data_IF_316292634427
#
_entry.id   IF_316292634427
#
_cell.length_a   1.000
_cell.length_b   1.000
_cell.length_c   1.000
_cell.angle_alpha   90.00
_cell.angle_beta   90.00
_cell.angle_gamma   90.00
#
_symmetry.space_group_name_H-M   'P 1'
#
loop_
_entity.id
_entity.type
_entity.pdbx_description
1 polymer ?
#
# COMPACT_ATOMS: atom_id res chain seq x y z
N UNK A 1 18.74 -28.12 10.56
CA UNK A 1 17.79 -27.47 9.64
C UNK A 1 18.89 -27.37 8.21
N UNK A 2 18.26 -27.46 7.12
CA UNK A 2 18.58 -27.98 6.49
C UNK A 2 18.17 -26.33 5.43
N UNK A 3 19.70 -25.99 5.13
CA UNK A 3 19.53 -24.62 4.61
C UNK A 3 19.34 -24.86 3.24
N UNK A 4 18.16 -23.84 2.36
CA UNK A 4 17.61 -24.17 1.27
C UNK A 4 19.00 -23.22 0.27
N UNK A 5 19.72 -24.25 0.00
CA UNK A 5 20.98 -23.77 -1.00
C UNK A 5 20.35 -22.81 -2.03
N UNK A 6 19.40 -22.76 -2.45
CA UNK A 6 19.17 -21.91 -3.43
C UNK A 6 18.04 -20.59 -3.56
N UNK A 7 18.13 -20.37 -2.05
CA UNK A 7 17.61 -18.95 -1.80
C UNK A 7 18.15 -17.55 -1.39
N UNK A 8 19.46 -17.81 -1.59
CA UNK A 8 20.58 -16.67 -1.55
C UNK A 8 21.09 -15.38 -2.53
N UNK A 9 20.61 -16.30 -3.72
CA UNK A 9 21.04 -15.41 -5.00
C UNK A 9 19.62 -15.23 -5.56
N UNK A 10 19.69 -14.00 -6.33
CA UNK A 10 18.32 -13.77 -7.22
C UNK A 10 18.57 -14.48 -8.59
N UNK A 11 19.73 -15.01 -9.13
CA UNK A 11 19.45 -14.83 -10.65
C UNK A 11 19.24 -17.01 -10.07
N UNK A 12 19.13 -17.78 -9.06
CA UNK A 12 19.60 -18.61 -8.88
C UNK A 12 17.87 -19.64 -9.09
N UNK A 13 17.60 -20.39 -9.75
CA UNK A 13 16.32 -21.12 -10.04
C UNK A 13 16.28 -22.05 -9.02
N UNK A 14 15.25 -22.84 -8.20
CA UNK A 14 15.10 -23.67 -7.50
C UNK A 14 15.03 -24.83 -8.13
N UNK A 15 14.78 -26.00 -8.15
CA UNK A 15 14.65 -27.53 -8.96
C UNK A 15 13.12 -27.25 -9.06
N UNK A 16 12.38 -26.79 -8.95
CA UNK A 16 11.32 -26.68 -9.45
C UNK A 16 10.80 -25.81 -10.07
N UNK A 17 11.98 -24.65 -10.27
CA UNK A 17 11.61 -23.04 -11.47
C UNK A 17 11.78 -22.22 -10.74
N UNK A 18 11.71 -21.91 -9.64
CA UNK A 18 11.59 -20.97 -9.06
C UNK A 18 12.61 -19.99 -8.42
N UNK A 19 12.43 -18.70 -8.85
CA UNK A 19 13.44 -17.46 -8.06
C UNK A 19 12.89 -17.37 -6.73
N UNK A 20 13.53 -18.11 -5.40
CA UNK A 20 13.06 -17.74 -3.89
C UNK A 20 13.08 -16.03 -3.60
N UNK A 21 14.51 -15.27 -3.82
CA UNK A 21 14.34 -13.53 -3.66
C UNK A 21 13.42 -13.48 -4.53
N UNK A 22 12.86 -13.76 -5.70
CA UNK A 22 11.56 -12.80 -6.13
C UNK A 22 10.08 -13.17 -5.26
N UNK A 23 9.89 -14.76 -4.92
CA UNK A 23 9.00 -14.98 -4.11
C UNK A 23 8.90 -13.94 -2.50
N UNK A 24 10.34 -13.62 -2.29
CA UNK A 24 10.34 -13.33 -0.92
C UNK A 24 10.44 -11.73 -1.26
N UNK A 25 10.27 -10.42 -2.16
CA UNK A 25 9.83 -9.58 -2.45
C UNK A 25 8.20 -9.62 -2.83
N UNK A 26 7.54 -10.46 -3.15
CA UNK A 26 5.62 -10.73 -3.12
C UNK A 26 5.64 -10.85 -1.78
N UNK A 27 6.52 -11.17 -1.04
CA UNK A 27 6.07 -12.20 0.62
C UNK A 27 5.77 -10.40 1.05
N UNK A 28 6.93 -9.49 1.00
CA UNK A 28 7.24 -7.91 1.18
C UNK A 28 6.28 -7.31 1.12
N UNK A 29 5.69 -7.10 -0.04
CA UNK A 29 4.72 -6.68 -1.00
C UNK A 29 3.07 -6.82 0.17
N UNK A 30 2.95 -7.78 0.25
CA UNK A 30 1.86 -8.87 1.03
C UNK A 30 1.50 -8.05 2.51
N UNK A 31 2.74 -7.54 2.76
CA UNK A 31 2.88 -6.90 4.35
C UNK A 31 2.71 -5.50 4.42
N UNK A 32 2.96 -5.00 3.20
CA UNK A 32 2.68 -3.42 3.02
C UNK A 32 1.12 -3.28 3.60
N UNK A 33 0.58 -1.82 3.88
CA UNK A 33 -0.90 -1.59 4.01
C UNK A 33 -1.54 -2.11 2.90
N UNK A 34 -2.76 -2.09 2.88
CA UNK A 34 -3.56 -1.77 1.72
C UNK A 34 -4.05 -0.76 1.04
N UNK A 35 -3.75 -1.33 -0.28
CA UNK A 35 -3.73 -0.54 -1.41
C UNK A 35 -4.98 -0.89 -2.45
N UNK A 36 -6.03 0.13 -2.72
CA UNK A 36 -7.04 -0.49 -3.76
C UNK A 36 -7.30 0.40 -4.73
N UNK A 37 -7.58 -0.19 -6.04
CA UNK A 37 -7.27 1.03 -7.09
C UNK A 37 -8.24 0.59 -8.14
N UNK A 38 -9.06 1.44 -8.61
CA UNK A 38 -10.65 1.24 -9.41
C UNK A 38 -10.41 2.36 -10.41
N UNK A 39 -10.90 1.92 -11.82
CA UNK A 39 -11.50 2.73 -12.71
C UNK A 39 -12.64 2.87 -13.40
N UNK A 40 -13.28 3.67 -14.21
CA UNK A 40 -14.21 3.87 -14.79
C UNK A 40 -14.21 4.34 -16.02
N UNK A 41 -14.92 4.78 -16.72
CA UNK A 41 -14.82 5.26 -18.21
C UNK A 41 -14.31 6.51 -18.29
N UNK A 42 -14.21 7.48 -17.36
CA UNK A 42 -14.07 8.68 -16.67
C UNK A 42 -12.99 9.01 -15.92
N UNK A 43 -13.10 8.30 -14.76
CA UNK A 43 -12.14 8.42 -13.65
C UNK A 43 -11.44 7.42 -13.21
N UNK A 44 -10.27 7.12 -12.99
CA UNK A 44 -9.27 6.38 -11.88
C UNK A 44 -9.21 6.83 -10.74
N UNK A 45 -9.11 5.61 -9.58
CA UNK A 45 -9.03 6.25 -7.90
C UNK A 45 -7.98 5.76 -7.45
N UNK A 46 -7.40 6.12 -6.52
CA UNK A 46 -6.49 5.41 -5.48
C UNK A 46 -7.15 5.61 -3.99
N UNK A 47 -7.34 4.31 -3.63
CA UNK A 47 -7.25 4.22 -2.14
C UNK A 47 -6.53 3.92 -0.98
N UNK A 48 -5.36 4.11 -0.20
CA UNK A 48 -4.81 3.72 0.26
C UNK A 48 -5.15 4.00 1.99
N UNK A 49 -4.45 2.67 2.42
CA UNK A 49 -4.76 2.75 4.13
C UNK A 49 -2.99 2.84 4.68
N UNK A 50 -2.70 3.97 5.50
CA UNK A 50 -2.07 4.67 6.10
C UNK A 50 -1.65 3.34 7.61
N UNK A 51 -0.58 3.25 7.87
CA UNK A 51 -0.31 2.79 9.11
C UNK A 51 0.64 3.06 9.93
N UNK A 52 0.25 3.94 11.21
CA UNK A 52 1.29 4.68 12.38
C UNK A 52 1.67 3.51 12.87
N UNK A 53 3.15 3.77 13.09
CA UNK A 53 3.94 2.65 13.98
C UNK A 53 3.54 2.95 15.39
N UNK A 54 2.70 4.28 16.12
CA UNK A 54 2.09 4.73 17.21
C UNK A 54 2.08 5.69 17.29
N UNK A 55 1.55 6.32 19.04
CA UNK A 55 0.57 7.16 18.53
C UNK A 55 1.72 8.71 18.38
N UNK A 56 2.74 8.60 18.94
CA UNK A 56 3.98 9.81 18.65
C UNK A 56 4.30 9.85 16.96
N UNK A 57 3.67 8.72 16.23
CA UNK A 57 4.23 8.54 15.22
C UNK A 57 2.81 9.41 13.75
N UNK A 58 3.87 9.91 12.83
CA UNK A 58 3.43 10.54 11.94
C UNK A 58 2.48 9.30 10.77
N UNK A 59 1.62 9.14 10.21
CA UNK A 59 0.97 8.07 9.37
C UNK A 59 1.80 8.54 8.15
N UNK A 60 2.55 7.79 7.36
CA UNK A 60 3.41 7.29 6.68
C UNK A 60 2.94 7.65 4.94
N UNK A 61 2.80 8.39 3.72
CA UNK A 61 2.08 8.52 2.77
C UNK A 61 2.60 7.85 1.66
N UNK A 62 1.46 7.15 1.05
CA UNK A 62 1.69 6.26 0.58
C UNK A 62 1.07 6.53 -1.41
N UNK A 63 0.22 7.81 -1.17
CA UNK A 63 0.55 8.49 -2.56
C UNK A 63 1.61 9.22 -3.07
N UNK A 64 2.26 8.96 -4.36
CA UNK A 64 3.07 9.53 -5.24
C UNK A 64 2.23 10.37 -6.22
N UNK A 65 2.55 11.39 -6.76
CA UNK A 65 2.52 12.22 -7.27
C UNK A 65 3.84 11.63 -8.67
N UNK A 66 3.51 11.64 -9.55
CA UNK A 66 5.07 11.05 -10.62
C UNK A 66 4.47 12.25 -11.92
N UNK A 67 3.30 12.72 -12.04
CA UNK A 67 3.19 13.33 -13.63
C UNK A 67 2.05 14.41 -13.08
N UNK A 68 1.68 14.95 -13.84
CA UNK A 68 0.05 15.92 -14.05
C UNK A 68 -0.73 14.93 -14.09
N UNK A 69 -0.36 14.01 -14.89
CA UNK A 69 -1.36 12.87 -15.47
C UNK A 69 -1.01 11.34 -14.93
N UNK A 70 -0.36 10.90 -14.22
CA UNK A 70 0.29 9.82 -13.28
C UNK A 70 0.41 10.03 -11.93
N UNK A 71 -0.22 8.83 -11.07
CA UNK A 71 0.28 8.71 -9.83
C UNK A 71 0.32 7.57 -9.45
N UNK A 72 1.01 7.12 -8.17
CA UNK A 72 1.22 5.62 -7.70
C UNK A 72 0.62 5.38 -6.25
N UNK A 73 -0.05 4.41 -5.58
CA UNK A 73 -0.16 3.86 -4.78
C UNK A 73 0.71 2.54 -4.12
N UNK A 74 1.86 2.71 -3.13
CA UNK A 74 2.52 1.76 -2.59
C UNK A 74 2.25 0.65 -2.29
N UNK A 75 2.93 -0.28 -2.11
CA UNK A 75 2.50 -1.65 -1.17
C UNK A 75 4.40 -2.10 -0.75
N UNK A 76 5.15 -2.32 0.30
CA UNK A 76 5.93 -2.61 0.79
C UNK A 76 6.80 -1.51 0.86
N UNK A 77 8.02 -2.05 0.65
CA UNK A 77 9.18 -1.52 0.66
C UNK A 77 9.34 -0.16 0.21
N UNK A 78 9.29 1.06 1.33
CA UNK A 78 9.13 2.53 0.82
C UNK A 78 10.27 2.97 0.47
N UNK A 79 11.66 2.38 0.26
CA UNK A 79 13.18 2.79 0.09
C UNK A 79 13.03 2.60 -1.66
N UNK A 80 12.58 1.46 -1.81
CA UNK A 80 12.72 0.85 -3.32
C UNK A 80 11.58 1.62 -3.92
N UNK A 81 9.82 2.01 -3.41
CA UNK A 81 8.94 2.89 -4.25
C UNK A 81 9.90 4.36 -4.50
N UNK A 82 10.97 4.81 -3.19
CA UNK A 82 11.08 5.83 -3.74
C UNK A 82 12.29 6.10 -4.95
N UNK A 83 12.74 4.98 -5.10
CA UNK A 83 14.36 4.89 -6.47
C UNK A 83 12.90 4.18 -7.29
N UNK A 84 12.28 3.78 -7.74
CA UNK A 84 10.95 3.28 -8.80
C UNK A 84 10.70 4.71 -9.31
N UNK A 85 9.43 5.68 -8.18
CA UNK A 85 8.88 7.03 -8.58
C UNK A 85 9.85 7.93 -8.88
N UNK A 86 11.15 8.47 -8.31
CA UNK A 86 11.91 9.15 -9.15
C UNK A 86 12.43 8.89 -10.34
N UNK A 87 12.67 7.35 -11.00
CA UNK A 87 12.82 6.98 -12.17
C UNK A 87 11.91 7.02 -13.28
N UNK A 88 10.25 7.12 -12.41
CA UNK A 88 9.25 7.30 -13.08
C UNK A 88 9.07 8.74 -13.20
N UNK A 89 9.20 9.59 -12.54
CA UNK A 89 9.29 10.94 -12.64
C UNK A 89 10.54 11.30 -13.66
N UNK A 90 11.68 10.90 -13.82
CA UNK A 90 12.72 11.19 -14.96
C UNK A 90 12.05 10.67 -16.35
N UNK A 91 11.27 9.53 -16.51
CA UNK A 91 10.74 9.16 -17.85
C UNK A 91 9.93 9.78 -18.12
N UNK A 92 9.06 10.28 -17.14
CA UNK A 92 7.89 11.82 -17.54
C UNK A 92 8.64 12.96 -17.75
N UNK A 93 9.39 13.45 -17.59
CA UNK A 93 10.13 15.00 -17.89
C UNK A 93 11.03 14.50 -19.21
N UNK A 94 11.11 13.24 -19.49
CA UNK A 94 12.39 12.93 -20.60
C UNK A 94 11.27 13.02 -21.71
N UNK A 95 10.05 12.26 -21.49
CA UNK A 95 9.21 12.51 -22.70
C UNK A 95 8.78 14.18 -23.92
N UNK A 96 8.41 14.49 -21.89
CA UNK A 96 8.17 16.22 -22.31
C UNK A 96 9.23 16.99 -22.87
N UNK A 97 10.22 16.72 -22.58
CA UNK A 97 11.59 17.50 -22.90
C UNK A 97 11.68 16.89 -24.30
N UNK A 98 11.73 15.45 -25.29
CA UNK A 98 12.10 15.04 -26.39
C UNK A 98 11.18 15.35 -27.46
N UNK A 99 9.65 14.94 -26.87
CA UNK A 99 8.55 14.55 -27.76
C UNK A 99 7.32 15.94 -27.27
N UNK A 100 7.56 16.76 -26.70
CA UNK A 100 6.56 17.80 -26.51
C UNK A 100 5.24 17.29 -25.57
N UNK A 101 5.44 16.06 -25.24
CA UNK A 101 4.31 15.13 -25.03
C UNK A 101 4.03 14.90 -23.46
N UNK A 102 3.31 14.60 -23.02
CA UNK A 102 2.82 13.38 -21.50
C UNK A 102 3.36 11.68 -22.05
N UNK A 103 4.46 11.36 -21.62
CA UNK A 103 4.14 9.50 -21.49
C UNK A 103 2.86 8.69 -21.50
N UNK A 104 2.85 8.13 -22.30
CA UNK A 104 1.53 7.22 -22.20
C UNK A 104 2.16 6.10 -20.72
N UNK A 105 0.54 5.96 -20.19
CA UNK A 105 0.54 5.49 -19.10
C UNK A 105 1.04 3.81 -18.58
N UNK A 106 0.73 2.76 -19.92
CA UNK A 106 1.42 1.89 -20.52
C UNK A 106 2.94 1.56 -20.86
N UNK A 107 3.34 2.83 -20.92
CA UNK A 107 4.55 3.00 -21.47
C UNK A 107 5.74 3.61 -19.99
N UNK A 108 5.24 4.51 -19.14
CA UNK A 108 6.20 4.08 -18.34
C UNK A 108 6.07 3.23 -17.19
N UNK A 109 4.95 2.43 -17.53
CA UNK A 109 4.89 1.46 -16.22
C UNK A 109 5.02 -0.15 -16.92
N UNK A 110 5.47 -0.41 -18.31
CA UNK A 110 6.70 -1.17 -18.85
C UNK A 110 8.10 -0.59 -19.14
N UNK A 111 8.14 0.77 -18.37
CA UNK A 111 9.70 1.02 -18.43
C UNK A 111 10.23 0.67 -16.43
N UNK A 112 9.54 0.40 -15.75
CA UNK A 112 9.60 -0.20 -14.76
C UNK A 112 9.92 -1.25 -14.51
N UNK A 113 8.81 -1.91 -15.18
CA UNK A 113 9.00 -3.42 -15.34
C UNK A 113 10.35 -4.05 -15.63
N UNK A 114 10.58 -3.41 -16.80
CA UNK A 114 11.74 -3.92 -17.25
C UNK A 114 12.82 -3.82 -16.69
N UNK A 115 12.87 -2.24 -15.82
CA UNK A 115 14.12 -2.25 -15.10
C UNK A 115 13.97 -2.97 -13.71
N UNK A 116 12.85 -3.77 -13.24
CA UNK A 116 12.35 -4.51 -12.30
C UNK A 116 13.20 -5.99 -12.85
N UNK A 117 12.69 -6.09 -14.13
CA UNK A 117 13.27 -7.59 -14.39
C UNK A 117 14.75 -7.60 -15.19
N UNK A 118 15.74 -6.54 -15.09
CA UNK A 118 16.50 -6.39 -14.85
C UNK A 118 17.17 -6.99 -13.59
N UNK A 119 16.95 -6.33 -12.05
CA UNK A 119 17.17 -6.77 -10.94
C UNK A 119 16.80 -7.98 -10.33
N UNK A 120 16.55 -8.92 -11.27
CA UNK A 120 16.01 -10.34 -11.45
C UNK A 120 16.80 -11.21 -11.98
N UNK A 121 17.98 -10.69 -12.99
CA UNK A 121 18.59 -11.59 -13.83
C UNK A 121 19.83 -11.31 -13.72
N UNK A 122 20.40 -10.10 -13.65
CA UNK A 122 21.56 -9.28 -12.64
C UNK A 122 22.31 -10.06 -11.57
N UNK A 123 23.75 -10.53 -11.64
CA UNK A 123 23.64 -10.92 -10.49
C UNK A 123 24.56 -9.86 -9.42
N UNK A 124 24.16 -10.07 -8.30
CA UNK A 124 24.63 -8.76 -6.93
C UNK A 124 23.46 -7.76 -6.81
N UNK A 125 22.67 -8.16 -7.34
CA UNK A 125 21.20 -6.68 -7.28
C UNK A 125 20.36 -7.85 -6.52
N UNK A 126 19.28 -7.42 -6.00
CA UNK A 126 18.03 -7.76 -5.19
C UNK A 126 16.83 -6.89 -5.73
N UNK A 127 15.61 -8.08 -6.14
CA UNK A 127 14.31 -7.41 -6.73
C UNK A 127 13.70 -6.45 -5.43
N UNK A 128 13.37 -5.19 -6.53
CA UNK A 128 12.39 -4.60 -5.70
C UNK A 128 11.77 -4.95 -4.61
N UNK A 129 11.05 -4.79 -3.52
CA UNK A 129 10.27 -5.38 -2.47
C UNK A 129 9.28 -4.31 -2.19
N UNK A 130 8.79 -4.12 -3.74
CA UNK A 130 7.67 -3.00 -3.68
C UNK A 130 6.64 -3.42 -4.65
N UNK A 131 5.24 -2.93 -4.66
CA UNK A 131 4.43 -3.43 -5.67
C UNK A 131 3.54 -2.08 -5.99
N UNK A 132 3.25 -1.44 -6.86
CA UNK A 132 2.41 -0.13 -7.24
C UNK A 132 1.23 -0.88 -8.03
N UNK A 133 0.14 0.35 -7.45
CA UNK A 133 -1.09 0.43 -8.33
C UNK A 133 -0.90 1.96 -9.00
N UNK A 134 -0.92 1.76 -10.02
CA UNK A 134 -0.47 2.87 -11.15
C UNK A 134 -1.85 3.62 -11.47
N UNK A 135 -1.83 4.98 -10.89
CA UNK A 135 -3.55 5.00 -12.41
C UNK A 135 -2.73 6.60 -12.81
N UNK A 136 -3.30 6.70 -14.21
CA UNK A 136 -2.91 7.50 -15.18
C UNK A 136 -4.44 7.77 -16.14
N UNK A 137 -3.86 9.20 -16.84
CA UNK A 137 -5.21 9.11 -17.58
C UNK A 137 -4.09 9.75 -19.17
N UNK A 138 -4.72 8.80 -20.06
CA UNK A 138 -4.22 9.69 -21.27
C UNK A 138 -4.95 10.27 -22.41
N UNK A 139 -4.72 9.93 -24.02
CA UNK A 139 -5.29 9.92 -25.13
C UNK A 139 -5.92 8.68 -25.04
N UNK A 140 -6.04 7.98 -24.80
CA UNK A 140 -7.17 6.66 -24.81
C UNK A 140 -8.19 6.36 -23.42
N UNK A 141 -7.69 7.36 -22.68
CA UNK A 141 -8.34 7.20 -21.39
C UNK A 141 -8.34 7.27 -19.54
N UNK A 142 -8.29 7.00 -19.00
CA UNK A 142 -7.85 6.85 -17.36
C UNK A 142 -7.78 4.85 -17.30
N UNK A 143 -6.41 5.37 -17.03
CA UNK A 143 -5.76 3.48 -16.47
C UNK A 143 -5.47 3.17 -15.49
N UNK A 144 -5.73 2.26 -15.13
CA UNK A 144 -4.94 1.69 -13.77
C UNK A 144 -4.21 0.49 -13.97
N UNK A 145 -2.71 0.33 -13.51
CA UNK A 145 -2.14 -0.35 -13.09
C UNK A 145 -1.44 -1.41 -12.51
N UNK A 146 -1.01 -2.65 -11.85
CA UNK A 146 -0.53 -3.47 -11.09
C UNK A 146 0.72 -3.21 -12.04
N UNK A 147 2.10 -2.82 -10.59
CA UNK A 147 3.00 -3.25 -11.15
C UNK A 147 3.62 -4.44 -9.77
N UNK A 148 4.55 -5.37 -10.19
CA UNK A 148 4.97 -6.31 -9.63
C UNK A 148 6.52 -6.70 -9.49
N UNK A 149 7.08 -6.51 -8.60
CA UNK A 149 8.45 -7.00 -8.07
C UNK A 149 9.01 -8.18 -8.90
N UNK A 150 8.39 -8.92 -9.79
CA UNK A 150 8.54 -9.78 -10.65
C UNK A 150 8.56 -9.59 -11.99
N UNK A 151 8.54 -8.05 -11.98
CA UNK A 151 9.10 -7.47 -13.56
C UNK A 151 7.36 -7.72 -14.38
N UNK A 152 6.47 -7.99 -13.87
CA UNK A 152 5.19 -8.46 -14.25
C UNK A 152 4.08 -6.68 -14.36
N UNK A 153 3.83 -6.59 -15.10
CA UNK A 153 2.82 -5.19 -15.44
C UNK A 153 1.43 -5.43 -16.16
N UNK A 154 0.23 -5.55 -14.95
CA UNK A 154 -1.10 -5.72 -16.00
C UNK A 154 -2.02 -4.93 -15.84
N UNK A 155 -2.74 -4.06 -16.62
CA UNK A 155 -3.92 -3.41 -16.66
C UNK A 155 -4.91 -3.91 -16.00
N UNK A 156 -6.07 -3.13 -15.02
CA UNK A 156 -7.36 -4.11 -14.13
C UNK A 156 -8.11 -2.69 -14.91
N UNK A 157 -9.53 -3.57 -14.22
CA UNK A 157 -10.41 -2.58 -13.76
C UNK A 157 -10.41 -2.51 -12.80
N UNK A 158 -10.12 -2.72 -11.89
CA UNK A 158 -9.55 -2.77 -10.40
C UNK A 158 -9.19 -3.96 -9.77
N UNK A 159 -8.34 -3.41 -8.59
CA UNK A 159 -7.01 -4.17 -7.55
C UNK A 159 -6.93 -3.43 -7.03
N UNK A 160 -6.43 -4.62 -5.85
CA UNK A 160 -6.40 -4.69 -4.85
C UNK A 160 -4.48 -4.97 -4.22
N UNK A 161 -3.85 -4.41 -3.71
CA UNK A 161 -2.10 -4.70 -2.88
C UNK A 161 -2.05 -4.90 -1.53
N UNK A 162 -1.52 -5.20 -0.75
CA UNK A 162 -1.01 -5.07 0.38
C UNK A 162 -1.52 -6.01 1.27
N UNK A 163 -1.70 -5.99 2.67
CA UNK A 163 -2.31 -6.48 3.64
C UNK A 163 -3.25 -7.31 3.99
N UNK A 164 -4.38 -8.40 3.46
CA UNK A 164 -5.23 -9.00 3.42
C UNK A 164 -5.96 -8.01 1.81
N UNK A 165 -5.78 -7.59 1.17
CA UNK A 165 -5.94 -7.45 0.13
C UNK A 165 -7.54 -8.59 -0.67
N UNK A 166 -7.13 -9.82 -0.53
CA UNK A 166 -8.08 -10.94 -0.71
C UNK A 166 -9.22 -10.57 -0.36
N UNK A 167 -9.28 -10.43 0.78
CA UNK A 167 -10.91 -9.67 1.15
C UNK A 167 -11.49 -8.28 0.24
N UNK A 168 -10.52 -7.54 -0.25
CA UNK A 168 -10.93 -6.08 -1.00
C UNK A 168 -11.38 -6.87 -2.27
N UNK A 169 -10.50 -7.84 -2.97
CA UNK A 169 -10.71 -8.94 -3.98
C UNK A 169 -11.99 -8.97 -4.50
N UNK A 170 -12.42 -9.93 -3.52
CA UNK A 170 -13.50 -10.67 -3.11
C UNK A 170 -15.00 -9.59 -3.27
N UNK A 171 -14.29 -8.41 -2.49
CA UNK A 171 -15.56 -7.30 -2.39
C UNK A 171 -15.66 -6.66 -3.86
N UNK A 172 -14.20 -6.30 -4.95
CA UNK A 172 -14.19 -5.95 -6.08
C UNK A 172 -15.04 -7.14 -7.30
N UNK A 173 -14.16 -8.41 -7.26
CA UNK A 173 -15.19 -8.75 -8.40
C UNK A 173 -16.37 -8.86 -7.91
N UNK A 174 -17.45 -8.99 -6.88
CA UNK A 174 -18.62 -8.87 -6.85
C UNK A 174 -19.16 -7.37 -7.48
N UNK A 175 -18.75 -6.53 -7.80
CA UNK A 175 -18.94 -4.89 -7.84
C UNK A 175 -18.30 -4.46 -9.37
N UNK A 176 -17.61 -5.22 -9.92
CA UNK A 176 -16.69 -5.02 -11.07
C UNK A 176 -18.06 -4.53 -12.31
N UNK A 177 -18.52 -4.55 -12.80
CA UNK A 177 -19.67 -4.62 -13.50
C UNK A 177 -20.53 -3.37 -13.57
N UNK A 178 -20.22 -2.84 -12.37
CA UNK A 178 -20.74 -1.57 -12.00
C UNK A 178 -19.79 -0.12 -12.14
N UNK A 179 -18.36 -0.39 -12.07
CA UNK A 179 -17.25 0.69 -12.09
C UNK A 179 -17.58 1.30 -13.42
N UNK A 180 -17.81 0.94 -14.66
CA UNK A 180 -17.31 1.42 -16.05
C UNK A 180 -17.99 2.85 -16.22
N UNK A 181 -19.57 2.44 -15.39
CA UNK A 181 -20.33 3.88 -15.78
C UNK A 181 -20.49 4.73 -14.27
N UNK A 182 -19.42 3.69 -13.25
CA UNK A 182 -20.23 4.47 -12.35
C UNK A 182 -19.67 6.42 -12.33
N UNK A 183 -20.12 7.40 -11.35
CA UNK A 183 -19.64 8.38 -10.89
C UNK A 183 -18.72 8.44 -10.56
N UNK A 184 -17.57 9.78 -10.16
CA UNK A 184 -16.79 9.63 -8.86
C UNK A 184 -17.05 9.00 -7.67
N UNK A 185 -18.07 10.33 -6.73
CA UNK A 185 -18.42 9.78 -5.71
C UNK A 185 -18.70 8.03 -5.64
N UNK A 186 -19.41 7.34 -6.58
CA UNK A 186 -20.19 6.53 -6.60
C UNK A 186 -18.92 5.08 -6.73
N UNK A 187 -17.66 5.38 -7.16
CA UNK A 187 -16.15 5.16 -7.49
C UNK A 187 -15.75 4.89 -6.55
N UNK A 188 -15.49 6.13 -5.61
CA UNK A 188 -15.47 6.27 -4.39
C UNK A 188 -15.98 5.37 -3.08
N UNK A 189 -16.91 5.33 -3.22
CA UNK A 189 -17.92 4.82 -2.03
C UNK A 189 -17.67 2.76 -2.30
N UNK A 190 -17.54 2.35 -3.38
CA UNK A 190 -16.97 1.08 -3.81
C UNK A 190 -15.38 0.78 -3.61
N UNK A 191 -14.48 1.90 -3.50
CA UNK A 191 -13.33 1.75 -3.14
C UNK A 191 -13.16 2.20 -1.56
N UNK A 192 -13.73 2.84 -0.40
CA UNK A 192 -13.94 2.74 0.81
C UNK A 192 -14.74 1.67 0.94
N UNK A 193 -15.61 0.68 0.36
CA UNK A 193 -15.87 -0.61 0.78
C UNK A 193 -15.29 -1.43 0.84
N UNK A 194 -14.72 -1.96 -0.41
CA UNK A 194 -13.21 -2.49 -0.37
C UNK A 194 -11.81 -2.25 0.34
N UNK A 195 -11.94 -1.15 0.92
CA UNK A 195 -10.57 -0.73 2.11
C UNK A 195 -10.82 -0.98 3.13
N UNK A 196 -12.60 -0.86 3.57
CA UNK A 196 -13.01 -1.41 4.97
C UNK A 196 -12.72 -2.47 4.98
N UNK A 197 -12.89 -3.49 4.10
CA UNK A 197 -12.97 -5.20 4.30
C UNK A 197 -11.76 -5.53 4.72
N UNK A 198 -10.11 -4.59 4.05
CA UNK A 198 -9.11 -4.92 4.05
C UNK A 198 -8.65 -4.55 5.69
N UNK A 199 -9.78 -4.13 6.53
CA UNK A 199 -9.46 -3.21 8.02
C UNK A 199 -9.63 -5.16 9.30
N UNK A 200 -9.17 -4.86 9.98
CA UNK A 200 -9.35 -6.02 11.38
C UNK A 200 -10.57 -5.44 12.21
N UNK A 201 -11.24 -6.45 12.91
CA UNK A 201 -12.56 -5.77 12.91
C UNK A 201 -13.11 -4.53 13.63
N UNK A 202 -11.65 -4.55 14.93
CA UNK A 202 -11.97 -3.17 15.72
C UNK A 202 -11.67 -2.23 15.57
N UNK A 203 -11.20 -2.25 13.85
CA UNK A 203 -10.30 -0.92 13.26
C UNK A 203 -11.43 -0.42 12.33
N UNK A 204 -11.51 1.13 12.10
CA UNK A 204 -12.64 1.67 11.36
C UNK A 204 -11.60 2.43 10.11
N UNK A 205 -12.18 3.14 8.90
CA UNK A 205 -11.40 3.85 8.50
C UNK A 205 -11.64 5.68 9.17
N UNK A 206 -10.71 6.17 9.22
CA UNK A 206 -10.69 7.48 10.05
C UNK A 206 -9.38 8.09 8.92
N UNK A 207 -10.41 9.51 9.13
CA UNK A 207 -9.17 11.12 8.56
C UNK A 207 -7.89 10.66 8.56
N UNK A 208 -7.46 10.25 9.39
CA UNK A 208 -5.54 10.07 9.50
C UNK A 208 -5.25 8.52 8.97
N UNK A 209 -6.04 8.00 8.93
CA UNK A 209 -5.65 6.46 8.29
C UNK A 209 -5.84 6.53 6.84
N UNK A 210 -6.73 7.11 6.29
CA UNK A 210 -7.35 6.98 4.46
C UNK A 210 -6.68 7.98 3.93
N UNK A 211 -6.32 7.99 2.76
CA UNK A 211 -5.87 9.00 1.93
C UNK A 211 -6.65 8.46 0.35
N UNK A 212 -6.72 9.10 -0.48
CA UNK A 212 -7.57 8.99 -1.73
C UNK A 212 -6.67 10.12 -2.72
N UNK A 213 -6.77 9.18 -3.83
CA UNK A 213 -5.84 9.70 -4.79
C UNK A 213 -6.95 9.38 -6.04
N UNK A 214 -6.82 10.59 -6.88
CA UNK A 214 -8.35 10.39 -8.05
C UNK A 214 -7.07 11.51 -9.28
N UNK A 215 -7.70 10.75 -10.52
CA UNK A 215 -7.52 10.94 -11.39
C UNK A 215 -8.51 11.00 -12.87
N UNK A 216 -8.89 12.18 -13.40
CA UNK A 216 -9.95 12.70 -14.29
C UNK A 216 -10.05 13.55 -15.06
N UNK A 217 -10.63 14.24 -15.88
CA UNK A 217 -11.22 15.73 -16.35
C UNK A 217 -11.45 16.65 -15.68
N UNK A 218 -11.14 17.79 -15.32
CA UNK A 218 -11.16 18.66 -14.73
C UNK A 218 -12.44 19.51 -14.86
N UNK A 219 -13.39 18.63 -15.36
CA UNK A 219 -14.71 19.26 -15.04
C UNK A 219 -15.39 19.22 -14.36
N UNK A 220 -15.59 19.86 -13.12
CA UNK A 220 -16.86 20.02 -12.33
C UNK A 220 -16.35 21.58 -11.68
N UNK A 221 -17.25 22.65 -12.15
CA UNK A 221 -16.87 24.18 -11.53
C UNK A 221 -17.87 24.51 -10.02
N UNK A 222 -17.89 22.88 -9.49
CA UNK A 222 -19.00 23.19 -8.24
C UNK A 222 -17.93 22.67 -7.05
N UNK A 223 -16.82 22.24 -7.69
CA UNK A 223 -15.57 21.51 -6.54
C UNK A 223 -14.43 22.53 -6.66
N UNK A 224 -14.88 23.37 -7.42
CA UNK A 224 -13.50 24.87 -7.44
C UNK A 224 -13.92 25.59 -6.15
N UNK A 225 -14.81 26.25 -5.47
CA UNK A 225 -15.24 27.30 -4.82
C UNK A 225 -14.76 26.87 -3.39
N UNK A 226 -14.42 25.06 -3.06
CA UNK A 226 -14.00 25.15 -1.62
C UNK A 226 -12.40 24.45 -1.55
N UNK A 227 -12.33 24.34 -2.53
CA UNK A 227 -10.56 23.36 -2.67
C UNK A 227 -9.53 24.77 -2.78
N UNK A 228 -9.71 26.26 -2.44
CA UNK A 228 -8.60 27.25 -2.28
C UNK A 228 -7.33 26.94 -1.63
N UNK A 229 -7.53 26.24 -0.73
CA UNK A 229 -6.73 26.23 0.94
C UNK A 229 -5.58 25.41 0.67
N UNK A 230 -5.39 24.55 -0.17
CA UNK A 230 -4.15 23.33 -0.08
C UNK A 230 -3.13 24.05 -1.54
N UNK A 231 -2.10 24.50 -1.18
CA UNK A 231 -1.20 25.20 -2.08
C UNK A 231 -0.46 24.06 -2.97
N UNK A 232 -0.33 22.59 -3.21
CA UNK A 232 0.02 21.31 -3.68
C UNK A 232 -0.79 21.27 -4.83
N UNK A 233 -2.36 21.44 -4.48
CA UNK A 233 -3.29 21.04 -6.09
C UNK A 233 -3.80 21.57 -7.24
N UNK A 234 -2.54 22.62 -7.42
CA UNK A 234 -2.52 23.92 -8.22
C UNK A 234 -2.37 23.19 -10.27
N UNK A 235 -2.21 22.45 -10.24
CA UNK A 235 -2.12 21.86 -11.73
C UNK A 235 -1.90 20.84 -11.80
N UNK A 236 -2.75 19.96 -12.81
CA UNK A 236 -2.52 18.46 -13.36
C UNK A 236 -4.16 17.95 -13.21
N UNK A 237 -4.31 16.96 -13.97
CA UNK A 237 -5.42 16.23 -13.30
C UNK A 237 -5.38 14.79 -12.36
N UNK A 238 -4.29 14.67 -11.81
CA UNK A 238 -4.05 13.96 -10.56
C UNK A 238 -3.69 15.24 -9.39
N UNK A 239 -4.87 14.69 -8.82
CA UNK A 239 -5.30 15.17 -7.31
C UNK A 239 -5.41 14.62 -6.44
N UNK A 240 -4.83 14.66 -5.01
CA UNK A 240 -4.52 13.62 -3.74
C UNK A 240 -5.53 14.79 -2.80
N UNK A 241 -6.32 13.92 -1.98
CA UNK A 241 -7.38 13.88 -1.26
C UNK A 241 -6.69 13.24 0.36
N UNK A 242 -6.43 14.52 1.10
CA UNK A 242 -6.11 14.30 2.33
C UNK A 242 -6.60 14.64 3.80
N UNK A 243 -6.76 14.26 4.93
CA UNK A 243 -7.83 15.60 5.64
C UNK A 243 -8.77 15.56 5.33
N UNK A 244 -9.18 16.90 5.54
CA UNK A 244 -10.89 17.58 5.70
C UNK A 244 -11.52 16.87 4.06
N UNK A 245 -11.09 17.14 3.12
CA UNK A 245 -11.69 16.59 1.89
C UNK A 245 -12.12 15.07 1.98
N UNK A 246 -11.50 14.39 2.66
CA UNK A 246 -11.62 12.82 2.97
C UNK A 246 -12.69 12.60 4.07
N UNK A 247 -13.13 14.07 5.50
CA UNK A 247 -13.57 13.55 6.18
C UNK A 247 -15.19 13.66 5.50
N UNK A 248 -15.73 14.51 4.85
CA UNK A 248 -16.71 14.67 4.04
C UNK A 248 -17.64 13.31 3.22
N UNK A 249 -16.38 12.61 2.48
CA UNK A 249 -16.30 11.76 1.67
C UNK A 249 -16.76 10.22 3.21
N UNK A 250 -15.92 9.95 3.81
CA UNK A 250 -16.09 9.23 4.93
C UNK A 250 -17.78 9.46 5.51
N UNK A 251 -18.44 10.37 5.82
CA UNK A 251 -19.08 10.62 6.24
C UNK A 251 -20.80 10.61 5.78
N UNK A 252 -20.24 11.04 4.34
CA UNK A 252 -21.13 10.37 2.79
C UNK A 252 -21.58 8.82 2.82
N UNK A 253 -19.96 7.86 2.43
CA UNK A 253 -20.00 6.41 3.00
C UNK A 253 -20.50 5.85 4.01
N UNK A 254 -20.31 6.52 5.79
CA UNK A 254 -21.06 5.83 6.53
C UNK A 254 -22.54 5.70 6.35
N UNK A 255 -23.08 7.35 6.22
CA UNK A 255 -24.12 7.20 5.61
C UNK A 255 -24.93 6.52 4.67
N UNK A 256 -24.65 6.26 3.96
CA UNK A 256 -24.65 5.06 2.63
C UNK A 256 -25.20 3.38 3.32
N UNK A 257 -24.16 3.25 4.53
CA UNK A 257 -23.95 2.33 4.93
C UNK A 257 -25.39 2.30 6.42
N UNK A 258 -25.64 3.54 6.69
CA UNK A 258 -26.42 3.27 8.23
C UNK A 258 -25.81 3.20 8.88
N UNK A 259 -24.28 3.33 8.83
CA UNK A 259 -23.69 4.10 10.32
C UNK A 259 -23.58 5.39 10.71
N UNK A 260 -23.78 5.65 11.68
CA UNK A 260 -23.49 6.67 12.58
C UNK A 260 -21.94 7.82 11.80
N UNK A 261 -22.71 9.02 11.43
CA UNK A 261 -21.34 9.63 11.13
C UNK A 261 -20.09 9.94 11.43
N UNK A 262 -20.02 10.32 12.95
CA UNK A 262 -18.76 11.12 13.33
C UNK A 262 -17.82 9.29 13.82
N UNK A 263 -18.63 8.07 13.38
CA UNK A 263 -18.34 6.47 13.66
C UNK A 263 -17.74 6.55 15.34
N UNK A 264 -17.45 5.37 15.73
CA UNK A 264 -17.28 4.56 16.57
C UNK A 264 -16.15 5.63 17.39
N UNK A 265 -16.62 6.20 18.77
CA UNK A 265 -15.42 7.03 19.40
C UNK A 265 -14.51 6.32 19.81
N UNK A 266 -13.23 7.20 19.85
CA UNK A 266 -12.50 6.93 20.15
C UNK A 266 -11.97 5.85 21.95
N UNK A 267 -12.83 6.37 22.69
CA UNK A 267 -12.76 5.98 23.78
C UNK A 267 -13.09 4.55 23.65
N UNK A 268 -14.47 4.01 22.91
CA UNK A 268 -14.78 2.31 22.95
C UNK A 268 -13.65 1.77 22.58
N UNK A 269 -12.75 1.99 21.82
CA UNK A 269 -11.78 1.04 21.43
C UNK A 269 -10.57 0.64 22.77
N UNK A 270 -10.61 2.00 23.32
CA UNK A 270 -9.56 1.70 24.50
C UNK A 270 -9.87 0.84 25.68
N UNK A 271 -11.58 0.72 25.84
CA UNK A 271 -12.06 -0.26 26.86
C UNK A 271 -11.78 -1.40 26.64
N UNK A 272 -11.68 -2.39 25.49
CA UNK A 272 -11.76 -3.60 25.40
C UNK A 272 -9.97 -4.31 25.55
N UNK A 273 -9.04 -3.42 26.15
CA UNK A 273 -7.78 -4.04 26.06
C UNK A 273 -7.75 -4.15 27.76
N UNK A 274 -7.83 -5.81 28.37
CA UNK A 274 -7.73 -6.17 29.20
C UNK A 274 -6.11 -5.16 30.13
N UNK A 275 -6.10 -4.54 30.78
CA UNK A 275 -4.71 -3.76 31.39
C UNK A 275 -4.04 -4.92 32.02
N UNK A 276 -2.98 -5.03 31.35
CA UNK A 276 -1.70 -6.04 32.16
C UNK A 276 -1.31 -5.20 33.42
N UNK A 277 -2.21 -5.83 34.28
CA UNK A 277 -1.59 -5.07 36.00
C UNK A 277 -2.33 -6.33 36.73
N UNK A 278 -1.79 -7.43 37.04
CA UNK A 278 -1.75 -8.34 38.04
C UNK A 278 -1.37 -10.04 37.83
N UNK A 279 0.26 -9.71 37.68
CA UNK A 279 0.85 -11.22 38.08
C UNK A 279 1.77 -11.03 39.08
N UNK A 280 0.92 -11.00 40.61
CA UNK A 280 1.91 -11.29 41.59
C UNK A 280 0.83 -12.23 42.22
N UNK A 281 1.22 -13.34 42.96
CA UNK A 281 1.33 -14.30 43.79
C UNK A 281 -0.18 -14.90 44.07
N UNK A 282 0.34 -16.54 44.08
CA UNK A 282 0.03 -17.41 44.88
C UNK A 282 0.68 -18.72 44.70
N UNK A 283 0.89 -19.10 45.42
CA UNK A 283 1.73 -20.06 45.96
C UNK A 283 1.25 -21.57 45.56
N UNK A 284 2.04 -22.81 44.82
CA UNK A 284 2.00 -24.09 44.81
C UNK A 284 3.55 -24.73 45.10
N UNK A 285 4.15 -25.70 46.13
CA UNK A 285 4.96 -26.27 46.76
C UNK A 285 5.21 -27.55 46.60
N UNK A 286 6.29 -28.14 46.64
CA UNK A 286 7.23 -29.50 46.84
C UNK A 286 7.18 -30.22 45.73
N UNK A 287 8.16 -30.64 45.06
CA UNK A 287 9.19 -31.99 45.46
C UNK A 287 10.13 -32.15 44.82
N UNK A 288 11.75 -31.83 44.86
CA UNK A 288 12.74 -32.58 44.24
C UNK A 288 13.81 -32.78 45.09
N UNK A 289 14.46 -33.36 45.32
CA UNK A 289 15.66 -33.63 46.64
C UNK A 289 16.90 -33.43 46.34
N UNK A 290 17.96 -33.17 47.11
CA UNK A 290 19.10 -32.46 47.05
C UNK A 290 20.42 -33.29 46.67
N UNK A 291 21.59 -32.72 46.05
CA UNK A 291 22.70 -33.57 46.07
C UNK A 291 23.82 -33.05 45.23
N UNK A 292 24.22 -31.90 45.38
CA UNK A 292 26.15 -31.67 44.63
C UNK A 292 27.03 -32.20 45.62
N UNK A 293 28.09 -32.04 45.18
CA UNK A 293 29.35 -31.94 46.20
C UNK A 293 30.23 -30.89 45.60
N UNK A 294 30.61 -29.74 46.29
CA UNK A 294 31.50 -28.69 45.43
C UNK A 294 33.03 -29.60 45.42
N UNK A 295 33.68 -28.77 44.49
CA UNK A 295 35.07 -29.13 44.16
C UNK A 295 35.37 -27.88 43.19
N UNK A 296 36.05 -26.40 43.78
CA UNK A 296 36.70 -25.63 42.92
C UNK A 296 38.09 -26.07 42.49
N UNK A 297 38.87 -25.63 41.20
CA UNK A 297 39.86 -25.15 41.27
C UNK A 297 40.02 -23.61 40.52
N UNK A 298 40.55 -22.90 40.93
CA UNK A 298 41.46 -21.83 40.21
C UNK A 298 42.26 -21.93 39.25
N UNK A 299 42.68 -21.51 38.10
CA UNK A 299 43.56 -21.35 36.58
C UNK A 299 43.77 -19.66 37.29
N UNK A 300 44.99 -19.67 37.68
CA UNK A 300 45.97 -18.69 37.34
C UNK A 300 46.26 -18.40 36.02
N UNK A 301 46.17 -17.05 35.20
CA UNK A 301 46.77 -16.76 34.13
C UNK A 301 48.29 -16.26 34.70
N UNK A 302 49.67 -17.10 34.07
CA UNK A 302 50.82 -16.51 34.01
C UNK A 302 51.54 -16.09 32.75
N UNK A 303 51.80 -15.36 32.47
CA UNK A 303 52.72 -14.87 31.16
C UNK A 303 52.60 -15.14 30.27
#
# INVERSE_FOLDING_TARGET
MFRNSYDSDNTTFSPQGKLFQVEYALEAVKQGSAAIGLRSKTHAVLLTLKRSTGELATYQKKLIRIDDHVGVAIAGLTSDARVLSNFMRQQAMRSRMTYGRAIPVGRIVQSIADRAQTNTQEYGRRPYGVGFLVIGQDETGPHLYEFSPSGTAFEYYAHSIGARSQSAKTYLEKNFESFENATLPELINHGLSALHDTLQQDKHLSLQNTSIAIIGPSDSSSDIENLSQSSAAKKGNFRVWENESVENLLKTWRRSRGEPEDGPSEEETSASAPSAEQAQGTQGSENAPPGAPAGGEDVTMEE
#
